data_IF_152312004144
#
_entry.id   IF_152312004144
#
_cell.length_a   1.000
_cell.length_b   1.000
_cell.length_c   1.000
_cell.angle_alpha   90.00
_cell.angle_beta   90.00
_cell.angle_gamma   90.00
#
_symmetry.space_group_name_H-M   'P 1'
#
loop_
_entity.id
_entity.type
_entity.pdbx_description
1 polymer ?
#
# COMPACT_ATOMS: atom_id res chain seq x y z
N UNK A 1 -1.10 11.17 62.99
CA UNK A 1 -0.88 11.85 61.62
C UNK A 1 0.41 12.61 61.68
N UNK A 2 1.29 12.34 61.23
CA UNK A 2 2.63 13.43 60.50
C UNK A 2 3.74 12.53 59.43
N UNK A 3 4.20 12.93 58.59
CA UNK A 3 4.07 12.07 57.34
C UNK A 3 6.06 12.24 57.42
N UNK A 4 6.14 10.68 57.42
CA UNK A 4 7.50 10.21 57.43
C UNK A 4 8.23 10.91 56.26
N UNK A 5 9.03 12.03 56.03
CA UNK A 5 10.26 11.97 55.26
C UNK A 5 10.83 10.86 54.87
N UNK A 6 11.00 10.49 53.50
CA UNK A 6 11.98 9.72 53.06
C UNK A 6 12.69 10.35 51.62
N UNK A 7 14.43 10.79 52.43
CA UNK A 7 14.74 10.78 51.27
C UNK A 7 15.20 9.58 50.14
N UNK A 8 15.28 10.50 48.64
CA UNK A 8 16.26 10.14 48.02
C UNK A 8 16.60 8.63 47.77
N UNK A 9 16.85 7.92 46.71
CA UNK A 9 17.78 7.06 46.13
C UNK A 9 17.66 6.57 44.99
N UNK A 10 17.86 6.91 44.05
CA UNK A 10 18.02 6.11 42.04
C UNK A 10 17.11 5.14 41.87
N UNK A 11 17.13 4.73 41.06
CA UNK A 11 17.51 4.93 39.36
C UNK A 11 17.07 5.49 38.20
N UNK A 12 17.39 6.63 37.39
CA UNK A 12 16.99 6.72 36.10
C UNK A 12 17.45 5.89 35.29
N UNK A 13 17.58 5.07 34.81
CA UNK A 13 17.82 4.17 34.24
C UNK A 13 17.07 3.14 33.45
N UNK A 14 15.81 3.37 32.95
CA UNK A 14 15.16 2.67 32.21
C UNK A 14 14.38 3.10 31.03
N UNK A 15 14.76 3.92 30.47
CA UNK A 15 15.05 4.64 29.05
C UNK A 15 15.62 4.14 27.82
N UNK A 16 16.05 3.13 27.71
CA UNK A 16 16.87 2.72 26.57
C UNK A 16 16.17 1.31 26.05
N UNK A 17 14.71 0.88 25.83
CA UNK A 17 14.42 -0.39 25.63
C UNK A 17 13.03 -0.10 24.74
N UNK A 18 13.29 0.86 23.59
CA UNK A 18 11.70 1.30 22.85
C UNK A 18 12.10 -0.07 22.07
N UNK A 19 11.46 -0.66 21.29
CA UNK A 19 11.27 -1.94 20.58
C UNK A 19 11.79 -1.15 18.96
N UNK A 20 12.45 -1.56 18.57
CA UNK A 20 13.17 -0.73 16.99
C UNK A 20 12.11 -1.35 16.07
N UNK A 21 10.89 -0.26 15.50
CA UNK A 21 10.28 0.13 14.71
C UNK A 21 10.96 -0.85 13.39
N UNK A 22 10.21 -2.11 12.87
CA UNK A 22 11.15 -3.18 11.83
C UNK A 22 10.95 -1.86 10.18
N UNK A 23 12.88 -2.14 10.10
CA UNK A 23 12.75 -1.16 9.00
C UNK A 23 12.25 -2.02 7.90
N UNK A 24 11.58 -1.16 7.22
CA UNK A 24 10.93 -1.75 5.71
C UNK A 24 11.68 -1.94 4.94
N UNK A 25 12.39 -3.01 4.66
CA UNK A 25 12.82 -3.45 4.05
C UNK A 25 12.68 -3.16 2.52
N UNK A 26 13.33 -2.43 1.01
CA UNK A 26 12.87 -2.65 -0.09
C UNK A 26 12.21 -3.67 -0.54
N UNK A 27 10.59 -3.93 -1.21
CA UNK A 27 10.20 -5.01 -1.63
C UNK A 27 10.80 -4.65 -2.88
N UNK A 28 11.41 -6.11 -2.79
CA UNK A 28 11.71 -7.03 -3.97
C UNK A 28 10.99 -6.23 -5.37
N UNK A 29 11.49 -6.10 -6.62
CA UNK A 29 10.79 -5.60 -8.03
C UNK A 29 10.05 -6.84 -8.29
N UNK A 30 8.85 -6.40 -8.86
CA UNK A 30 7.80 -7.50 -9.34
C UNK A 30 8.15 -7.48 -10.33
N UNK A 31 7.59 -9.14 -10.91
CA UNK A 31 8.26 -9.46 -12.29
C UNK A 31 7.53 -8.65 -13.51
N UNK A 32 8.46 -8.60 -14.35
CA UNK A 32 7.93 -7.93 -15.77
C UNK A 32 7.04 -8.75 -16.58
N UNK A 33 5.93 -8.30 -16.91
CA UNK A 33 4.75 -9.13 -17.80
C UNK A 33 5.58 -9.26 -19.05
N UNK A 34 5.80 -10.61 -19.50
CA UNK A 34 6.17 -11.63 -20.73
C UNK A 34 5.49 -11.87 -21.48
N UNK A 35 5.69 -11.90 -23.00
CA UNK A 35 4.67 -12.30 -24.10
C UNK A 35 4.46 -13.87 -23.72
N UNK A 36 3.39 -14.50 -24.10
CA UNK A 36 3.11 -15.72 -23.65
C UNK A 36 3.12 -16.32 -22.19
N UNK A 37 3.15 -15.58 -21.46
CA UNK A 37 2.72 -15.89 -20.40
C UNK A 37 1.09 -15.37 -19.79
N UNK A 38 0.69 -15.74 -18.66
CA UNK A 38 -0.56 -15.46 -18.04
C UNK A 38 -0.27 -13.96 -17.94
N UNK A 39 -1.30 -13.05 -18.12
CA UNK A 39 -1.59 -11.76 -17.95
C UNK A 39 -1.42 -11.34 -16.64
N UNK A 40 -1.02 -10.99 -15.74
CA UNK A 40 -1.54 -11.10 -14.17
C UNK A 40 -2.40 -10.30 -14.03
N UNK A 41 -3.53 -10.85 -13.21
CA UNK A 41 -5.21 -10.09 -12.71
C UNK A 41 -4.62 -9.32 -11.98
N UNK A 42 -5.57 -7.76 -12.10
CA UNK A 42 -5.43 -6.62 -11.64
C UNK A 42 -6.58 -6.35 -11.62
N UNK A 43 -6.75 -5.33 -10.15
CA UNK A 43 -8.29 -4.76 -10.13
C UNK A 43 -8.27 -3.12 -10.44
N UNK A 44 -8.91 -2.50 -10.94
CA UNK A 44 -9.39 -0.82 -11.38
C UNK A 44 -10.44 -0.40 -11.47
N UNK A 45 -10.26 0.74 -10.51
CA UNK A 45 -11.91 1.87 -10.45
C UNK A 45 -12.06 1.97 -11.80
N UNK A 46 -13.09 1.93 -12.15
CA UNK A 46 -13.52 1.95 -13.77
C UNK A 46 -14.25 3.75 -13.65
N UNK A 47 -14.17 4.54 -14.69
CA UNK A 47 -14.64 5.91 -15.03
C UNK A 47 -15.47 5.86 -16.49
N UNK A 48 -16.77 6.30 -16.68
CA UNK A 48 -17.16 6.99 -17.38
C UNK A 48 -17.46 8.38 -17.60
N UNK A 49 -18.00 8.61 -18.62
CA UNK A 49 -18.66 10.34 -18.32
C UNK A 49 -19.79 10.49 -17.46
N UNK A 50 -20.20 9.70 -16.65
CA UNK A 50 -21.43 9.86 -15.46
C UNK A 50 -20.37 9.57 -13.91
N UNK A 51 -18.67 9.55 -14.23
CA UNK A 51 -18.36 9.39 -12.92
C UNK A 51 -17.43 8.22 -12.62
N UNK A 52 -17.12 7.58 -11.32
CA UNK A 52 -16.49 6.65 -11.26
C UNK A 52 -17.47 5.54 -11.09
N UNK A 53 -17.24 4.20 -11.70
CA UNK A 53 -17.92 3.50 -11.52
C UNK A 53 -18.16 3.07 -9.24
N UNK A 54 -19.19 2.23 -9.55
CA UNK A 54 -19.62 1.61 -8.12
C UNK A 54 -18.57 0.87 -7.81
N UNK A 55 -18.82 -0.39 -9.04
CA UNK A 55 -17.62 -1.58 -8.83
C UNK A 55 -16.37 -1.70 -9.41
N UNK A 56 -15.68 -2.27 -9.05
CA UNK A 56 -14.22 -2.21 -9.63
C UNK A 56 -14.37 -2.85 -11.10
N UNK A 57 -13.32 -3.43 -11.69
CA UNK A 57 -12.88 -4.09 -12.91
C UNK A 57 -11.96 -4.72 -12.98
N UNK A 58 -12.01 -6.33 -13.07
CA UNK A 58 -10.95 -7.03 -12.62
C UNK A 58 -10.66 -7.30 -14.43
N UNK A 59 -9.11 -7.85 -14.65
CA UNK A 59 -8.75 -8.19 -15.95
C UNK A 59 -9.14 -9.81 -16.20
N UNK A 60 -9.93 -10.48 -14.94
CA UNK A 60 -10.24 -12.24 -14.81
C UNK A 60 -12.44 -11.84 -15.62
N UNK A 61 -12.53 -10.82 -15.20
CA UNK A 61 -13.76 -10.04 -15.70
C UNK A 61 -13.82 -9.89 -17.73
N UNK A 62 -13.07 -10.43 -18.12
CA UNK A 62 -12.50 -10.20 -19.65
C UNK A 62 -12.62 -11.28 -19.95
N UNK A 63 -12.09 -12.47 -19.34
CA UNK A 63 -11.59 -14.05 -19.90
C UNK A 63 -12.42 -13.99 -21.18
N UNK A 64 -11.98 -14.55 -22.20
CA UNK A 64 -12.24 -14.96 -23.63
C UNK A 64 -12.84 -14.06 -24.29
N UNK A 65 -11.82 -12.98 -24.21
CA UNK A 65 -12.01 -11.79 -24.78
C UNK A 65 -10.84 -11.09 -25.18
N UNK A 66 -9.89 -10.65 -26.73
CA UNK A 66 -9.23 -9.97 -26.95
C UNK A 66 -8.92 -8.70 -26.39
N UNK A 67 -8.14 -8.10 -25.38
CA UNK A 67 -8.40 -6.84 -24.52
C UNK A 67 -6.67 -5.98 -24.33
N UNK A 68 -7.10 -4.93 -25.08
CA UNK A 68 -5.95 -3.80 -25.00
C UNK A 68 -5.78 -3.20 -23.60
N UNK A 69 -4.49 -3.11 -23.01
CA UNK A 69 -3.97 -2.14 -22.39
C UNK A 69 -3.12 -1.20 -22.71
N UNK A 70 -3.35 -0.31 -22.57
CA UNK A 70 -2.89 1.43 -23.06
C UNK A 70 -2.71 2.34 -21.62
N UNK A 71 -1.80 2.75 -21.04
CA UNK A 71 -1.23 3.02 -20.12
C UNK A 71 -0.79 4.54 -20.75
N UNK A 72 -1.32 5.93 -19.59
CA UNK A 72 -1.49 6.75 -20.19
C UNK A 72 -0.73 7.77 -18.65
N UNK A 73 0.40 8.26 -18.85
CA UNK A 73 1.50 8.78 -18.02
C UNK A 73 0.05 9.96 -16.81
N UNK A 74 -0.71 10.49 -18.09
CA UNK A 74 -1.35 11.73 -17.62
C UNK A 74 -3.10 11.38 -18.37
N UNK A 75 -4.19 10.96 -17.78
CA UNK A 75 -5.07 10.98 -18.72
C UNK A 75 -6.23 11.59 -18.42
N UNK A 76 -7.05 12.03 -19.45
CA UNK A 76 -8.21 12.92 -18.75
C UNK A 76 -7.71 14.19 -18.55
N UNK A 77 -6.24 14.91 -18.37
CA UNK A 77 -6.32 16.39 -17.97
C UNK A 77 -6.60 17.52 -18.80
N UNK A 78 -7.00 18.67 -18.76
CA UNK A 78 -6.94 19.74 -19.57
C UNK A 78 -5.60 20.00 -19.79
N UNK A 79 -5.52 19.87 -21.38
CA UNK A 79 -3.89 20.35 -22.15
C UNK A 79 -3.26 21.73 -21.36
#
# INVERSE_FOLDING_TARGET
MKRFTFALVAPLLTMLAAPGAPAQQPAAPAPEPAVGTEAPDFTLLGATRYGVLKMPVHLSDFKGKTVVLAFFYKARTKG
#
